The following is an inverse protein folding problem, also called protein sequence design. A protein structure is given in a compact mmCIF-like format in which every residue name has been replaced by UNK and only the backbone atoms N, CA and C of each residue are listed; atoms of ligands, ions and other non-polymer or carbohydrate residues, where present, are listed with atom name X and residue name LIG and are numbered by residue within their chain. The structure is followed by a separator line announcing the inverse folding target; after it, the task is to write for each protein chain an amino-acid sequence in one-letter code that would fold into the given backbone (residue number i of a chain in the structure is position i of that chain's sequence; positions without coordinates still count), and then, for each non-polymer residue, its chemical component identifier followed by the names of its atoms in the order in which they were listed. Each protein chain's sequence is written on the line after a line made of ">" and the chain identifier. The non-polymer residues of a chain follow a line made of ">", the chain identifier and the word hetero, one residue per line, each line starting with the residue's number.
data_IF_172376304613
#
_entry.id   IF_172376304613
#
_cell.length_a   1.000
_cell.length_b   1.000
_cell.length_c   1.000
_cell.angle_alpha   90.00
_cell.angle_beta   90.00
_cell.angle_gamma   90.00
#
_symmetry.space_group_name_H-M   'P 1'
#
loop_
_entity.id
_entity.type
_entity.pdbx_description
1 polymer ?
#
# COMPACT_ATOMS: atom_id res chain seq x y z
N UNK A 1 -10.64 -12.20 5.76
CA UNK A 1 -9.81 -13.17 5.06
C UNK A 1 -10.75 -13.60 3.93
N UNK A 2 -11.50 -14.65 3.97
CA UNK A 2 -11.82 -15.40 3.08
C UNK A 2 -12.21 -14.92 1.70
N UNK A 3 -13.14 -13.34 1.54
CA UNK A 3 -13.40 -12.97 0.54
C UNK A 3 -12.30 -12.10 -0.44
N UNK A 4 -11.04 -11.86 0.65
CA UNK A 4 -10.06 -11.52 -0.30
C UNK A 4 -8.91 -12.76 -0.65
N UNK A 5 -9.16 -14.00 -0.14
CA UNK A 5 -8.53 -15.75 -0.63
C UNK A 5 -8.84 -15.75 -1.74
N UNK A 6 -10.49 -15.85 -1.98
CA UNK A 6 -11.03 -15.95 -3.02
C UNK A 6 -10.99 -15.01 -4.35
N UNK A 7 -10.43 -14.21 -4.24
CA UNK A 7 -10.56 -12.99 -5.33
C UNK A 7 -8.78 -12.88 -5.65
N UNK A 8 -8.08 -13.18 -4.52
CA UNK A 8 -6.57 -13.59 -5.40
C UNK A 8 -6.58 -14.87 -6.09
N UNK A 9 -6.94 -15.99 -4.89
CA UNK A 9 -7.08 -16.75 -6.09
C UNK A 9 -7.45 -17.25 -7.39
N UNK A 10 -8.59 -16.33 -7.59
CA UNK A 10 -9.73 -15.59 -8.82
C UNK A 10 -8.76 -15.09 -10.27
N UNK A 11 -7.69 -14.08 -9.39
CA UNK A 11 -6.78 -13.70 -10.00
C UNK A 11 -5.65 -14.12 -10.34
N UNK A 12 -5.26 -14.61 -9.59
CA UNK A 12 -4.32 -15.78 -10.51
C UNK A 12 -4.39 -16.97 -10.82
N UNK A 13 -6.15 -17.63 -11.22
CA UNK A 13 -6.17 -18.54 -11.49
C UNK A 13 -6.59 -18.31 -13.34
N UNK A 14 -6.90 -17.17 -12.94
CA UNK A 14 -7.62 -16.78 -14.41
C UNK A 14 -6.03 -15.85 -15.54
N UNK A 15 -4.95 -16.02 -14.60
CA UNK A 15 -3.04 -15.26 -15.34
C UNK A 15 -3.91 -13.86 -15.55
N UNK A 16 -4.52 -13.15 -14.52
CA UNK A 16 -4.68 -11.67 -14.36
C UNK A 16 -3.14 -10.85 -13.85
N UNK A 17 -2.52 -10.11 -14.22
CA UNK A 17 -1.28 -9.90 -14.27
C UNK A 17 -1.24 -8.30 -13.61
N UNK A 18 0.05 -8.14 -13.51
CA UNK A 18 0.36 -6.50 -12.92
C UNK A 18 -0.68 -5.77 -11.83
N UNK A 19 -1.50 -6.63 -11.06
CA UNK A 19 -2.31 -6.28 -9.88
C UNK A 19 -1.55 -5.08 -8.92
N UNK A 20 -1.96 -4.66 -8.61
CA UNK A 20 -1.53 -3.35 -7.74
C UNK A 20 -3.29 -2.71 -7.38
N UNK A 21 -2.51 -2.69 -5.72
CA UNK A 21 -4.03 -2.07 -4.62
C UNK A 21 -3.96 -1.01 -4.24
N UNK A 22 -4.41 -0.01 -3.83
CA UNK A 22 -5.07 1.03 -3.78
C UNK A 22 -6.00 1.20 -2.78
N UNK A 23 -4.73 1.80 -1.47
CA UNK A 23 -5.50 1.99 0.04
C UNK A 23 -5.91 3.08 0.30
N UNK A 24 -7.08 3.82 -0.01
CA UNK A 24 -7.23 4.93 1.15
C UNK A 24 -8.54 5.05 1.69
N UNK A 25 -8.89 6.18 2.30
CA UNK A 25 -9.79 5.98 3.76
C UNK A 25 -8.64 6.17 4.95
N UNK A 26 -7.83 5.45 4.77
CA UNK A 26 -6.68 5.45 6.27
C UNK A 26 -5.71 6.26 6.45
N UNK A 27 -5.78 6.28 7.39
CA UNK A 27 -4.77 7.37 8.44
C UNK A 27 -3.36 7.47 8.80
N UNK A 28 -3.07 6.89 7.48
CA UNK A 28 -1.67 6.41 7.42
C UNK A 28 -0.66 6.55 5.83
N UNK A 29 0.53 7.46 5.78
CA UNK A 29 0.76 6.07 4.58
C UNK A 29 1.44 5.19 4.44
N UNK A 30 1.65 4.23 3.86
CA UNK A 30 2.64 3.06 3.72
C UNK A 30 2.70 2.38 2.14
N UNK A 31 3.74 1.34 2.08
CA UNK A 31 3.95 0.41 0.62
C UNK A 31 4.20 -0.88 1.47
N UNK A 32 3.32 -1.83 1.04
CA UNK A 32 3.54 -3.59 0.85
C UNK A 32 3.67 -3.64 0.04
N UNK A 33 4.53 -5.04 0.39
CA UNK A 33 4.58 -5.97 -0.54
C UNK A 33 4.15 -7.45 0.18
N UNK A 34 2.85 -8.09 -1.05
CA UNK A 34 2.69 -9.56 -0.49
C UNK A 34 3.22 -10.33 -1.34
N UNK A 35 3.76 -11.64 -0.87
CA UNK A 35 4.41 -12.59 -1.58
C UNK A 35 3.83 -14.10 -1.02
N UNK A 36 3.49 -15.16 -1.28
CA UNK A 36 3.14 -16.23 -1.18
C UNK A 36 4.34 -17.26 -0.81
N UNK A 37 5.36 -16.62 -0.70
CA UNK A 37 6.48 -17.10 0.18
C UNK A 37 6.64 -17.16 1.28
N UNK A 38 6.06 -16.27 1.81
CA UNK A 38 5.84 -15.06 3.23
C UNK A 38 5.16 -15.60 3.80
N UNK A 39 4.14 -16.20 3.45
CA UNK A 39 2.21 -16.02 3.60
C UNK A 39 2.27 -17.64 4.20
N UNK A 40 0.79 -17.55 5.14
CA UNK A 40 0.18 -18.94 5.38
C UNK A 40 -0.54 -19.19 4.05
N UNK A 41 -1.28 -18.81 4.12
CA UNK A 41 -2.43 -18.80 2.27
C UNK A 41 -1.47 -18.27 1.08
N UNK A 42 -1.28 -19.61 0.43
CA UNK A 42 -0.35 -19.95 -0.42
C UNK A 42 -0.89 -19.32 -1.98
N UNK A 43 -2.29 -18.99 -2.05
CA UNK A 43 -2.95 -19.48 -3.73
C UNK A 43 -2.97 -17.84 -3.60
N UNK A 44 -2.03 -17.58 -4.44
CA UNK A 44 -2.45 -16.04 -4.92
C UNK A 44 -0.78 -15.54 -5.55
N UNK A 45 -0.86 -14.85 -6.55
CA UNK A 45 0.37 -14.16 -6.81
C UNK A 45 0.93 -12.78 -6.09
N UNK A 46 2.22 -12.73 -6.04
CA UNK A 46 2.91 -11.53 -5.91
C UNK A 46 1.73 -10.11 -5.80
N UNK A 47 1.73 -9.56 -5.13
CA UNK A 47 1.18 -8.00 -5.42
C UNK A 47 1.60 -6.94 -4.53
N UNK A 48 1.69 -5.41 -5.18
CA UNK A 48 1.98 -4.35 -4.26
C UNK A 48 0.39 -3.84 -4.05
N UNK A 49 0.58 -3.20 -2.20
CA UNK A 49 -0.30 -2.53 -2.00
C UNK A 49 0.27 -1.06 -1.70
N UNK A 50 -0.31 0.37 -1.96
CA UNK A 50 0.18 1.60 -1.45
C UNK A 50 -1.21 1.72 -1.20
N UNK A 51 -0.85 2.79 0.38
CA UNK A 51 -1.93 3.30 1.19
C UNK A 51 -0.99 4.45 1.19
N UNK A 52 -2.94 5.30 1.29
CA UNK A 52 -2.28 6.82 1.27
C UNK A 52 -2.98 7.40 1.90
N UNK A 53 -3.25 8.10 2.79
CA UNK A 53 -4.48 9.52 3.73
C UNK A 53 -4.02 9.59 5.20
N UNK A 54 -4.41 10.30 5.77
CA UNK A 54 -5.62 11.09 5.23
C UNK A 54 -5.04 12.37 4.30
N UNK A 55 -6.05 13.11 3.39
CA UNK A 55 -5.68 14.20 3.03
C UNK A 55 -5.66 15.50 4.84
N UNK A 56 -7.24 15.51 4.78
CA UNK A 56 -6.83 16.09 5.80
C UNK A 56 -8.08 15.52 7.25
N UNK A 57 -7.90 14.52 7.89
CA UNK A 57 -8.44 14.10 8.92
C UNK A 57 -7.44 13.81 10.38
N UNK A 58 -8.17 13.00 11.26
CA UNK A 58 -7.07 13.06 12.62
C UNK A 58 -6.18 11.49 12.30
N UNK A 59 -5.22 11.83 12.35
CA UNK A 59 -4.13 11.15 11.98
C UNK A 59 -4.19 9.21 13.16
N UNK A 60 -3.91 8.26 12.46
CA UNK A 60 -3.61 6.77 13.11
C UNK A 60 -2.60 5.57 13.11
N UNK A 61 -2.25 5.01 13.36
CA UNK A 61 -1.37 3.78 13.48
C UNK A 61 -1.60 2.94 12.38
N UNK A 62 -0.89 2.48 11.49
CA UNK A 62 -1.70 1.08 10.92
C UNK A 62 -1.50 -0.61 12.71
N UNK A 63 -2.39 -1.46 12.35
CA UNK A 63 -1.98 -2.46 13.20
C UNK A 63 -1.35 -3.28 12.63
N UNK A 64 -0.51 -3.90 13.51
CA UNK A 64 0.36 -5.21 13.38
C UNK A 64 -0.32 -5.59 12.16
N UNK A 65 0.93 -5.85 11.43
CA UNK A 65 0.71 -7.08 10.16
C UNK A 65 0.72 -8.26 10.58
N UNK A 66 -0.93 -9.64 10.13
CA UNK A 66 -0.27 -10.49 10.62
C UNK A 66 0.36 -11.08 8.96
N UNK A 67 0.63 -12.22 9.30
CA UNK A 67 1.29 -13.32 8.18
C UNK A 67 0.13 -13.67 7.37
N UNK A 68 -0.67 -13.89 7.20
CA UNK A 68 -2.30 -14.81 6.24
C UNK A 68 -1.76 -14.43 4.90
N UNK A 69 -1.15 -13.05 4.05
CA UNK A 69 -0.76 -12.82 2.92
C UNK A 69 0.27 -12.77 2.66
N UNK A 70 1.39 -12.63 3.88
CA UNK A 70 3.19 -12.33 3.91
C UNK A 70 3.50 -11.08 4.04
N UNK A 71 2.92 -10.43 4.36
CA UNK A 71 3.08 -8.66 3.45
C UNK A 71 4.56 -8.44 4.61
N UNK A 72 5.17 -7.88 3.54
CA UNK A 72 6.52 -7.32 4.09
C UNK A 72 5.89 -5.52 3.46
N UNK A 73 6.44 -4.72 5.10
CA UNK A 73 6.20 -3.97 5.21
C UNK A 73 7.59 -2.43 4.69
N UNK A 74 7.52 -2.14 3.30
CA UNK A 74 8.57 -2.13 2.44
C UNK A 74 8.66 -0.07 3.32
N UNK A 75 7.65 0.74 3.50
CA UNK A 75 7.65 1.93 4.61
C UNK A 75 6.44 2.27 4.88
N UNK A 76 6.87 2.88 6.09
CA UNK A 76 5.19 3.54 6.78
C UNK A 76 5.86 4.78 7.47
N UNK A 77 4.85 5.59 7.27
CA UNK A 77 4.97 6.85 7.77
C UNK A 77 3.49 7.35 8.50
N UNK A 78 3.11 7.01 9.80
CA UNK A 78 2.24 7.05 10.96
C UNK A 78 2.80 7.91 11.90
N UNK A 79 1.84 8.37 13.34
CA UNK A 79 1.92 9.18 14.07
C UNK A 79 2.73 8.39 15.07
N UNK A 80 3.91 8.51 16.00
CA UNK A 80 4.64 7.74 16.74
C UNK A 80 4.16 6.59 18.02
N UNK A 81 4.64 5.89 18.08
CA UNK A 81 3.70 5.44 18.78
C UNK A 81 2.90 5.76 20.41
N UNK A 82 1.78 5.35 20.78
CA UNK A 82 1.53 5.88 21.50
C UNK A 82 0.52 6.89 21.31
N UNK A 83 0.84 7.72 20.02
CA UNK A 83 -0.01 8.88 19.50
C UNK A 83 -1.29 8.38 18.71
N UNK A 84 -2.68 8.86 18.83
CA UNK A 84 -3.49 8.56 17.83
C UNK A 84 -3.95 9.95 18.12
N UNK A 85 -5.26 10.03 17.13
CA UNK A 85 -6.65 10.76 16.53
C UNK A 85 -5.37 12.25 16.60
N UNK A 86 -3.87 12.11 16.17
CA UNK A 86 -3.61 13.62 15.37
C UNK A 86 -4.28 14.54 14.72
N UNK A 87 -4.35 15.75 14.86
CA UNK A 87 -4.77 16.97 14.21
C UNK A 87 -3.92 16.71 12.68
N UNK A 88 -4.97 17.18 11.65
CA UNK A 88 -3.95 17.59 10.65
C UNK A 88 -3.06 18.23 10.72
N UNK A 89 -2.94 19.47 10.88
CA UNK A 89 -1.82 20.32 11.57
C UNK A 89 -0.45 19.89 12.37
N UNK A 90 -0.72 18.65 12.70
CA UNK A 90 0.75 17.49 13.08
C UNK A 90 1.41 17.15 11.95
N UNK A 91 0.93 17.23 10.93
CA UNK A 91 1.92 16.75 9.74
C UNK A 91 1.76 15.57 9.01
N UNK A 92 1.08 15.20 9.56
CA UNK A 92 0.65 13.53 8.85
C UNK A 92 -0.11 13.42 7.46
N UNK A 93 -0.44 14.16 7.09
CA UNK A 93 -1.47 14.13 6.03
C UNK A 93 -0.35 13.98 4.28
N UNK A 94 -1.41 12.92 3.72
CA UNK A 94 -0.63 12.01 2.92
C UNK A 94 -1.83 12.09 1.45
N UNK A 95 -0.72 11.99 0.44
CA UNK A 95 -2.19 11.83 -1.26
C UNK A 95 -0.74 10.81 -1.54
N UNK A 96 -1.47 9.98 -2.39
CA UNK A 96 -0.59 8.70 -3.39
C UNK A 96 -0.55 9.31 -4.70
N UNK A 97 0.30 9.57 -5.52
CA UNK A 97 0.78 9.75 -6.86
C UNK A 97 1.36 8.72 -7.80
N UNK A 98 0.21 7.83 -8.83
CA UNK A 98 0.81 6.90 -9.71
C UNK A 98 0.58 7.87 -10.97
N UNK A 99 1.95 7.21 -11.78
CA UNK A 99 2.30 7.65 -12.97
C UNK A 99 2.76 6.66 -13.94
N UNK A 100 1.77 6.39 -14.94
CA UNK A 100 2.43 5.25 -16.29
C UNK A 100 2.67 6.02 -17.05
N UNK A 101 3.99 5.41 -17.56
CA UNK A 101 4.62 5.64 -19.03
C UNK A 101 3.73 4.73 -20.12
N UNK A 102 3.21 5.69 -20.92
CA UNK A 102 2.72 4.78 -22.57
C UNK A 102 3.85 3.93 -23.33
N UNK A 103 4.75 4.53 -23.37
CA UNK A 103 6.08 4.02 -24.20
C UNK A 103 6.23 2.90 -23.53
N UNK A 104 6.95 3.03 -22.37
CA UNK A 104 7.56 2.19 -21.47
C UNK A 104 6.71 1.24 -20.61
N UNK A 105 5.45 1.24 -20.51
CA UNK A 105 4.30 0.98 -19.76
C UNK A 105 4.76 0.75 -18.09
N UNK A 106 5.82 1.39 -17.81
CA UNK A 106 6.11 1.64 -16.45
C UNK A 106 5.44 2.42 -15.47
N UNK A 107 5.12 1.85 -14.03
CA UNK A 107 4.64 2.68 -13.32
C UNK A 107 5.17 3.01 -12.24
N UNK A 108 5.33 4.27 -11.69
CA UNK A 108 5.69 4.91 -10.63
C UNK A 108 5.08 4.74 -9.85
N UNK A 109 5.29 4.81 -8.82
CA UNK A 109 4.56 5.17 -7.52
C UNK A 109 4.61 6.27 -6.71
N UNK A 110 4.70 6.97 -6.44
CA UNK A 110 4.58 7.81 -4.83
C UNK A 110 4.01 8.28 -3.88
N UNK A 111 4.16 7.92 -2.45
CA UNK A 111 3.64 8.54 -1.42
C UNK A 111 4.17 9.86 -0.84
N UNK A 112 3.45 10.79 -1.19
CA UNK A 112 3.78 12.44 -0.93
C UNK A 112 2.94 12.99 0.45
N UNK A 113 3.86 13.80 1.09
CA UNK A 113 3.18 14.40 2.70
C UNK A 113 2.57 15.97 1.59
N UNK A 114 1.52 16.52 2.26
CA UNK A 114 0.89 17.83 1.87
C UNK A 114 1.64 19.27 1.72
N UNK A 115 3.40 18.87 2.26
CA UNK A 115 4.18 19.90 1.72
C UNK A 115 4.59 19.45 0.39
N UNK A 116 4.12 18.05 -0.64
CA UNK A 116 5.06 17.78 -1.43
C UNK A 116 6.11 16.76 -1.81
N UNK A 117 6.57 16.70 -0.48
CA UNK A 117 7.66 15.82 -0.26
C UNK A 117 7.51 14.58 -0.58
N UNK A 118 8.74 14.10 -1.20
CA UNK A 118 8.36 12.44 -1.97
C UNK A 118 8.73 11.67 -0.46
N UNK A 119 8.20 10.99 0.23
CA UNK A 119 8.43 10.48 1.29
C UNK A 119 8.76 8.86 1.37
N UNK A 120 8.54 8.29 -0.20
CA UNK A 120 8.51 7.04 -0.54
C UNK A 120 8.19 6.95 -1.98
N UNK A 121 8.94 6.15 -2.98
CA UNK A 121 8.73 6.28 -4.38
C UNK A 121 9.35 4.69 -4.70
N UNK A 122 8.49 4.09 -5.61
CA UNK A 122 9.01 2.54 -6.30
C UNK A 122 8.79 2.79 -7.65
N UNK A 123 9.08 1.86 -8.38
CA UNK A 123 9.10 2.02 -9.59
C UNK A 123 8.60 -0.04 -10.24
N UNK A 124 7.44 0.08 -10.80
CA UNK A 124 6.83 -1.59 -10.74
C UNK A 124 7.06 -1.84 -12.50
N UNK A 125 7.68 -2.59 -13.13
CA UNK A 125 7.70 -3.16 -14.24
C UNK A 125 6.76 -3.64 -14.88
N UNK A 126 6.40 -4.00 -16.19
CA UNK A 126 5.24 -4.72 -16.44
C UNK A 126 5.67 -5.85 -16.53
N UNK A 127 5.29 -6.84 -16.37
CA UNK A 127 5.05 -8.27 -16.45
C UNK A 127 4.94 -8.79 -17.62
#
# INVERSE_FOLDING_TARGET
>A
ELEIAELLTWIRDNGIRNTVWLTADVHYTAAHHYDPSRAQYTAFAPFWEFVSGPLNAGSFGPNTLDNTFGPEARFVKAPPEGQANLAPSAGFQFFGQVDISGDSELMTVSLVDIAGDILYSTELQPE
#
